data_IF_262151784558
#
_entry.id   IF_262151784558
#
_cell.length_a   1.000
_cell.length_b   1.000
_cell.length_c   1.000
_cell.angle_alpha   90.00
_cell.angle_beta   90.00
_cell.angle_gamma   90.00
#
_symmetry.space_group_name_H-M   'P 1'
#
loop_
_entity.id
_entity.type
_entity.pdbx_description
1 polymer ?
#
# COMPACT_ATOMS: atom_id res chain seq x y z
N UNK A 1 14.21 20.97 5.86
CA UNK A 1 14.59 19.22 6.22
C UNK A 1 13.47 18.36 5.27
N UNK A 2 14.04 17.39 4.95
CA UNK A 2 13.37 16.43 4.07
C UNK A 2 12.86 15.84 5.49
N UNK A 3 11.48 15.20 5.78
CA UNK A 3 10.60 14.51 6.72
C UNK A 3 9.93 13.18 6.44
N UNK A 4 10.63 12.52 7.43
CA UNK A 4 10.61 11.07 7.16
C UNK A 4 9.47 10.64 8.52
N UNK A 5 8.35 10.29 8.59
CA UNK A 5 7.31 10.00 9.64
C UNK A 5 7.27 8.24 9.39
N UNK A 6 7.27 7.67 10.20
CA UNK A 6 7.79 5.96 10.24
C UNK A 6 6.00 6.09 10.75
N UNK A 7 4.95 5.60 10.40
CA UNK A 7 3.85 5.04 11.28
C UNK A 7 3.62 3.32 11.04
N UNK A 8 3.64 2.75 12.58
CA UNK A 8 3.20 0.95 12.40
C UNK A 8 1.58 1.38 12.78
N UNK A 9 1.64 0.28 11.67
CA UNK A 9 -0.23 -0.10 10.99
C UNK A 9 -0.52 -1.19 12.25
N UNK A 10 0.00 -2.18 11.69
CA UNK A 10 -0.74 -3.75 12.86
C UNK A 10 0.79 -4.72 11.78
N UNK A 11 1.12 -5.93 12.79
CA UNK A 11 1.75 -6.91 12.06
C UNK A 11 3.16 -6.35 11.67
N UNK A 12 3.52 -6.84 10.09
CA UNK A 12 4.33 -6.48 9.35
C UNK A 12 4.72 -5.08 8.78
N UNK A 13 3.38 -4.57 8.80
CA UNK A 13 2.67 -3.05 7.85
C UNK A 13 3.29 -1.55 8.89
N UNK A 14 3.58 -1.01 7.88
CA UNK A 14 4.06 0.00 7.97
C UNK A 14 3.70 1.25 6.98
N UNK A 15 3.34 2.46 7.43
CA UNK A 15 3.22 3.59 6.57
C UNK A 15 4.55 4.56 6.62
N UNK A 16 5.17 4.98 5.62
CA UNK A 16 6.59 5.67 5.54
C UNK A 16 5.92 7.00 4.97
N UNK A 17 5.59 8.24 5.67
CA UNK A 17 5.05 9.27 4.57
C UNK A 17 6.46 10.40 4.73
N UNK A 18 7.19 10.57 3.40
CA UNK A 18 8.11 11.51 2.83
C UNK A 18 7.24 12.80 2.64
N UNK A 19 7.87 13.55 2.20
CA UNK A 19 8.12 15.16 1.49
C UNK A 19 6.92 15.02 0.42
N UNK A 20 7.09 13.76 -0.16
CA UNK A 20 6.24 13.86 -1.80
C UNK A 20 5.13 12.35 -2.11
N UNK A 21 5.47 12.14 -1.13
CA UNK A 21 4.39 10.10 -0.96
C UNK A 21 4.13 9.66 0.03
N UNK A 22 3.50 8.66 0.05
CA UNK A 22 3.15 7.49 1.17
C UNK A 22 3.63 6.27 0.94
N UNK A 23 4.30 5.53 0.90
CA UNK A 23 4.52 4.09 0.58
C UNK A 23 3.84 3.20 2.37
N UNK A 24 2.88 2.32 1.94
CA UNK A 24 2.33 1.62 2.64
C UNK A 24 2.97 0.06 2.16
N UNK A 25 3.35 -0.46 3.02
CA UNK A 25 4.27 -1.71 3.63
C UNK A 25 3.28 -2.64 3.86
N UNK A 26 3.02 -4.08 3.48
CA UNK A 26 2.70 -4.95 3.87
C UNK A 26 0.76 -4.58 4.29
N UNK A 27 -0.15 -3.95 4.22
CA UNK A 27 -1.16 -3.61 4.24
C UNK A 27 -2.19 -4.91 4.62
N UNK A 28 -2.61 -5.22 5.89
CA UNK A 28 -3.26 -6.08 6.51
C UNK A 28 -4.35 -5.37 7.74
N UNK A 29 -3.89 -4.56 8.36
CA UNK A 29 -4.69 -3.94 9.74
C UNK A 29 -4.03 -2.75 9.60
N UNK A 30 -5.35 -1.55 9.80
CA UNK A 30 -5.08 -0.25 10.21
C UNK A 30 -6.56 0.41 11.09
N UNK A 31 -6.53 -0.47 12.20
CA UNK A 31 -7.43 -0.04 13.25
C UNK A 31 -7.37 1.36 13.71
N UNK A 32 -6.20 2.26 13.20
CA UNK A 32 -5.95 3.65 13.15
C UNK A 32 -6.86 4.70 12.66
N UNK A 33 -7.14 4.19 11.12
CA UNK A 33 -7.04 4.67 10.11
C UNK A 33 -6.27 5.03 9.22
N UNK A 34 -4.86 5.16 9.38
CA UNK A 34 -3.78 6.24 9.30
C UNK A 34 -4.11 6.36 7.50
N UNK A 35 -3.66 5.09 6.88
CA UNK A 35 -3.82 4.79 5.67
C UNK A 35 -4.73 5.51 4.97
N UNK A 36 -6.18 5.40 5.55
CA UNK A 36 -7.36 6.70 5.17
C UNK A 36 -7.10 7.63 5.01
N UNK A 37 -6.32 8.35 6.36
CA UNK A 37 -6.49 9.73 6.42
C UNK A 37 -5.29 10.01 5.26
N UNK A 38 -4.26 9.41 4.90
CA UNK A 38 -3.54 9.62 3.80
C UNK A 38 -3.94 9.75 2.61
N UNK A 39 -5.03 8.60 1.99
CA UNK A 39 -5.52 8.80 0.95
C UNK A 39 -6.51 9.99 1.12
N UNK A 40 -7.00 10.94 1.97
CA UNK A 40 -7.57 12.28 2.24
C UNK A 40 -6.72 13.50 1.73
N UNK A 41 -5.12 13.48 1.95
CA UNK A 41 -4.31 14.01 0.94
C UNK A 41 -3.71 14.23 -0.05
N UNK A 42 -2.81 14.91 -0.29
CA UNK A 42 -2.10 15.77 -1.51
C UNK A 42 -1.22 14.37 -2.00
N UNK A 43 -0.46 13.43 -1.22
CA UNK A 43 0.40 12.60 -1.24
C UNK A 43 -0.17 11.58 -1.91
N UNK A 44 0.69 11.10 -3.47
CA UNK A 44 0.07 9.74 -3.57
C UNK A 44 0.40 8.54 -2.68
N UNK A 45 -0.37 7.59 -2.62
CA UNK A 45 -0.16 6.39 -2.03
C UNK A 45 0.83 5.57 -3.44
N UNK A 46 1.64 4.16 -2.55
CA UNK A 46 2.69 3.05 -3.03
C UNK A 46 2.27 1.92 -2.10
N UNK A 47 1.31 0.95 -2.62
CA UNK A 47 1.59 0.02 -2.14
C UNK A 47 2.59 -1.09 -2.28
N UNK A 48 3.31 -2.17 -1.14
CA UNK A 48 4.18 -2.56 -1.23
C UNK A 48 3.65 -4.20 -0.79
N UNK A 49 3.78 -5.10 -1.62
CA UNK A 49 2.97 -6.41 -0.99
C UNK A 49 3.98 -7.50 -0.89
N UNK A 50 4.92 -7.71 -0.49
CA UNK A 50 6.07 -8.27 0.06
C UNK A 50 5.55 -10.10 -0.08
N UNK A 51 4.47 -10.58 0.15
CA UNK A 51 3.96 -11.73 -0.01
C UNK A 51 2.87 -12.47 -0.03
N UNK A 52 2.07 -12.94 -0.54
CA UNK A 52 0.83 -13.75 -0.41
C UNK A 52 0.31 -14.53 0.71
N UNK A 53 -0.12 -14.34 1.91
CA UNK A 53 -0.26 -15.14 2.82
C UNK A 53 -1.34 -14.55 3.44
N UNK A 54 -2.70 -15.26 3.88
CA UNK A 54 -3.85 -15.01 4.21
C UNK A 54 -3.63 -14.17 5.69
N UNK A 55 -2.87 -14.01 6.36
CA UNK A 55 -2.68 -13.22 7.78
C UNK A 55 -1.73 -12.26 7.39
N UNK A 56 -1.36 -11.76 6.32
CA UNK A 56 -0.44 -10.78 5.87
C UNK A 56 -1.56 -9.59 4.89
N UNK A 57 -2.19 -10.06 4.07
CA UNK A 57 -2.38 -9.34 2.60
C UNK A 57 -3.92 -8.67 2.85
N UNK A 58 -4.11 -7.90 2.75
CA UNK A 58 -5.77 -7.20 2.36
C UNK A 58 -6.15 -6.25 1.34
N UNK A 59 -6.78 -7.42 0.54
CA UNK A 59 -7.42 -6.65 -0.91
C UNK A 59 -7.70 -5.58 -1.08
N UNK A 60 -8.32 -4.90 0.28
CA UNK A 60 -8.81 -3.45 0.86
C UNK A 60 -7.70 -2.34 -0.04
N UNK A 61 -6.57 -2.65 0.06
CA UNK A 61 -5.71 -2.00 -0.85
C UNK A 61 -6.36 -1.30 -2.07
N UNK A 62 -7.42 -2.26 -2.88
CA UNK A 62 -8.03 -1.85 -4.15
C UNK A 62 -9.07 -0.57 -3.76
N UNK A 63 -9.31 -0.31 -2.14
CA UNK A 63 -10.25 0.76 -2.15
C UNK A 63 -9.81 2.01 -1.84
N UNK A 64 -8.53 2.15 -2.24
CA UNK A 64 -7.61 3.13 -1.96
C UNK A 64 -7.30 3.52 -3.94
N UNK A 65 -7.93 3.07 -5.21
CA UNK A 65 -7.62 2.66 -5.98
C UNK A 65 -7.19 4.17 -6.99
N UNK A 66 -8.11 5.19 -6.42
CA UNK A 66 -8.10 6.43 -6.73
C UNK A 66 -6.90 7.95 -6.42
N UNK A 67 -6.55 7.18 -5.30
CA UNK A 67 -5.52 7.90 -4.67
C UNK A 67 -3.47 7.05 -4.95
N UNK A 68 -4.02 6.01 -5.05
CA UNK A 68 -2.71 5.37 -5.50
C UNK A 68 -2.58 5.68 -6.88
N UNK A 69 -0.73 5.57 -6.84
CA UNK A 69 0.16 6.02 -8.16
C UNK A 69 0.36 4.57 -8.48
N UNK A 70 1.15 3.65 -7.40
CA UNK A 70 1.44 2.27 -7.79
C UNK A 70 1.40 1.10 -6.74
N UNK A 71 1.11 -0.08 -7.03
CA UNK A 71 1.27 -1.33 -6.41
C UNK A 71 2.53 -2.08 -7.01
N UNK A 72 2.86 -2.69 -6.08
CA UNK A 72 4.97 -3.05 -5.99
C UNK A 72 4.39 -4.49 -5.34
N UNK A 73 4.09 -5.45 -6.13
CA UNK A 73 3.93 -6.80 -5.35
C UNK A 73 4.84 -7.59 -5.77
N UNK A 74 5.05 -8.46 -4.90
CA UNK A 74 6.26 -9.82 -5.36
C UNK A 74 5.94 -10.63 -6.57
N UNK A 75 6.30 -10.58 -7.45
CA UNK A 75 5.70 -11.88 -8.13
C UNK A 75 4.96 -13.45 -7.75
N UNK A 76 5.36 -13.65 -6.55
CA UNK A 76 4.54 -14.58 -5.71
C UNK A 76 2.57 -14.06 -6.10
N UNK A 77 3.15 -12.66 -5.71
CA UNK A 77 1.33 -12.55 -5.35
C UNK A 77 0.55 -12.26 -6.18
N UNK A 78 -0.60 -13.02 -5.79
CA UNK A 78 -1.95 -13.14 -6.89
C UNK A 78 -2.65 -12.25 -6.61
N UNK A 79 -3.49 -11.34 -6.96
CA UNK A 79 -4.58 -10.13 -6.93
C UNK A 79 -6.14 -11.33 -7.60
N UNK A 80 -6.80 -11.92 -7.07
CA UNK A 80 -7.76 -12.90 -7.75
C UNK A 80 -8.67 -11.81 -8.47
N UNK A 81 -9.17 -10.36 -8.09
CA UNK A 81 -10.08 -9.78 -8.67
C UNK A 81 -9.51 -8.42 -9.93
N UNK A 82 -7.93 -8.47 -9.82
CA UNK A 82 -7.72 -7.36 -10.92
C UNK A 82 -7.19 -8.16 -11.83
N UNK A 83 -6.98 -7.40 -12.93
CA UNK A 83 -6.31 -8.34 -14.02
C UNK A 83 -4.88 -6.75 -14.01
N UNK A 84 -4.11 -7.16 -13.14
CA UNK A 84 -2.84 -6.77 -12.38
C UNK A 84 -1.97 -6.17 -13.43
N UNK A 85 -1.55 -7.64 -14.58
CA UNK A 85 -0.79 -7.70 -15.82
C UNK A 85 -1.72 -6.07 -16.89
N UNK A 86 -2.66 -6.08 -16.85
CA UNK A 86 -3.30 -4.85 -17.80
C UNK A 86 -2.70 -3.62 -17.71
N UNK A 87 -2.91 -2.96 -16.06
CA UNK A 87 -2.93 -1.99 -15.13
C UNK A 87 -1.36 -1.29 -14.95
N UNK A 88 -1.07 0.02 -15.70
CA UNK A 88 0.29 1.15 -15.96
C UNK A 88 0.34 0.75 -14.49
N UNK A 89 -0.48 0.42 -13.24
CA UNK A 89 -0.01 1.83 -11.88
C UNK A 89 0.86 0.09 -11.07
N UNK A 90 1.13 -0.97 -11.95
CA UNK A 90 1.22 -2.39 -11.05
C UNK A 90 2.97 -2.65 -11.66
N UNK A 91 3.61 -3.14 -10.44
CA UNK A 91 5.05 -2.96 -11.06
C UNK A 91 5.18 -4.47 -9.95
N UNK A 92 6.02 -5.80 -10.08
CA UNK A 92 6.28 -6.85 -9.66
C UNK A 92 7.76 -6.64 -9.34
N UNK A 93 8.55 -7.37 -8.42
CA UNK A 93 9.62 -7.62 -7.67
C UNK A 93 10.22 -8.56 -6.82
#
# INVERSE_FOLDING_TARGET
MTGLNITFLAHSGFAVETDTKVLVFDYFKDPAGKVESYAKGDKPLWFFVTHWHEDHFNPRIADFAAHTAHYILNDGVTLEDVDVKKNANYAFI
#
